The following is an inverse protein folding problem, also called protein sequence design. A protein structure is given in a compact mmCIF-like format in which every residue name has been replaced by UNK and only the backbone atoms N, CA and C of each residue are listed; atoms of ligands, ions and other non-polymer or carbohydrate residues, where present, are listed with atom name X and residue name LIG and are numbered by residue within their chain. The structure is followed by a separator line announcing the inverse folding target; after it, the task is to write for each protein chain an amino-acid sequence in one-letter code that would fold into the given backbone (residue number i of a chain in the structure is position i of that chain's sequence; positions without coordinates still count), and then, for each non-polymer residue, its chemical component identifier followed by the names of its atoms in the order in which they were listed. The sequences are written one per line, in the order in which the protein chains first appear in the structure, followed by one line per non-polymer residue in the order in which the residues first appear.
data_IF_272027192175
#
_entry.id   IF_272027192175
#
_cell.length_a   1.000
_cell.length_b   1.000
_cell.length_c   1.000
_cell.angle_alpha   90.00
_cell.angle_beta   90.00
_cell.angle_gamma   90.00
#
_symmetry.space_group_name_H-M   'P 1'
#
loop_
_entity.id
_entity.type
_entity.pdbx_description
1 polymer ?
#
# COMPACT_ATOMS: atom_id res chain seq x y z
N UNK A 1 6.63 -20.27 14.33
CA UNK A 1 6.81 -20.65 12.59
C UNK A 1 7.12 -19.83 12.16
N UNK A 2 8.28 -19.88 10.45
CA UNK A 2 8.60 -18.89 10.07
C UNK A 2 7.85 -18.54 9.00
N UNK A 3 7.29 -17.15 8.85
CA UNK A 3 6.22 -16.55 7.98
C UNK A 3 6.71 -15.96 6.68
N UNK A 4 8.38 -15.41 6.43
CA UNK A 4 8.83 -14.69 5.84
C UNK A 4 10.42 -15.10 5.42
N UNK A 5 10.83 -14.42 4.38
CA UNK A 5 11.74 -14.44 3.93
C UNK A 5 13.31 -14.05 5.17
N UNK A 6 14.14 -14.99 4.55
CA UNK A 6 15.29 -14.22 5.72
C UNK A 6 16.36 -13.11 5.23
N UNK A 7 16.74 -11.89 6.10
CA UNK A 7 16.90 -10.84 6.22
C UNK A 7 17.81 -10.83 7.19
N UNK A 8 19.13 -9.59 6.99
CA UNK A 8 20.17 -9.13 8.35
C UNK A 8 20.61 -10.56 9.10
N UNK A 9 20.80 -11.09 8.70
CA UNK A 9 21.38 -11.96 9.67
C UNK A 9 20.83 -13.60 10.22
N UNK A 10 20.03 -13.49 8.67
CA UNK A 10 19.06 -14.61 8.92
C UNK A 10 17.77 -14.63 9.63
N UNK A 11 17.51 -13.54 9.80
CA UNK A 11 16.32 -12.76 10.62
C UNK A 11 15.03 -12.94 9.88
N UNK A 12 14.13 -13.80 10.29
CA UNK A 12 12.72 -13.86 9.37
C UNK A 12 11.43 -13.37 10.70
N UNK A 13 10.67 -13.13 9.77
CA UNK A 13 9.42 -12.94 10.56
C UNK A 13 8.70 -14.22 11.15
N UNK A 14 8.40 -14.45 12.00
CA UNK A 14 7.85 -15.28 12.66
C UNK A 14 6.38 -15.32 13.58
N UNK A 15 5.66 -16.44 13.44
CA UNK A 15 4.69 -16.79 14.27
C UNK A 15 4.60 -17.13 15.64
N UNK A 16 4.86 -16.30 16.26
CA UNK A 16 4.86 -16.99 18.11
C UNK A 16 4.03 -17.38 18.67
N UNK A 17 2.78 -17.22 18.22
CA UNK A 17 2.02 -17.88 19.42
C UNK A 17 0.44 -17.71 18.20
N UNK A 18 -0.96 -18.05 18.76
CA UNK A 18 -1.98 -17.72 17.52
C UNK A 18 -2.20 -16.34 17.69
N UNK A 19 -1.39 -15.35 18.48
CA UNK A 19 -2.19 -13.94 18.85
C UNK A 19 -1.16 -12.82 18.21
N UNK A 20 0.69 -13.56 18.09
CA UNK A 20 1.54 -12.34 17.84
C UNK A 20 2.53 -13.11 17.00
N UNK A 21 2.58 -11.83 15.94
CA UNK A 21 3.73 -12.28 15.10
C UNK A 21 4.79 -11.33 15.72
N UNK A 22 6.45 -11.81 15.45
CA UNK A 22 7.47 -11.08 15.74
C UNK A 22 7.98 -10.61 14.32
N UNK A 23 8.67 -9.39 14.00
CA UNK A 23 8.85 -8.51 12.74
C UNK A 23 9.76 -8.05 13.39
N UNK A 24 11.43 -9.27 13.18
CA UNK A 24 12.49 -8.28 13.62
C UNK A 24 13.05 -7.30 12.46
N UNK A 25 12.51 -6.41 12.44
CA UNK A 25 12.63 -5.21 11.37
C UNK A 25 12.01 -3.70 11.72
N UNK A 26 12.05 -2.76 10.80
CA UNK A 26 10.92 -1.97 11.90
C UNK A 26 9.77 -1.59 11.24
N UNK A 27 8.63 -1.64 12.61
CA UNK A 27 7.42 -1.77 12.70
C UNK A 27 6.44 -0.34 12.69
N UNK A 28 7.65 0.88 12.54
CA UNK A 28 7.07 1.84 12.69
C UNK A 28 5.57 2.39 11.65
N UNK A 29 5.95 2.19 10.73
CA UNK A 29 5.29 2.37 9.63
C UNK A 29 4.07 1.81 9.57
N UNK A 30 4.05 0.56 10.15
CA UNK A 30 2.50 -0.03 10.35
C UNK A 30 1.61 0.64 11.48
N UNK A 31 2.76 0.49 12.52
CA UNK A 31 1.73 1.29 13.57
C UNK A 31 1.55 2.65 13.17
N UNK A 32 1.91 3.43 12.55
CA UNK A 32 1.18 4.85 12.11
C UNK A 32 0.42 4.84 11.28
N UNK A 33 0.10 3.72 10.63
CA UNK A 33 -0.90 3.25 9.52
C UNK A 33 -2.25 3.06 10.58
N UNK A 34 -2.05 2.16 10.63
CA UNK A 34 -2.98 0.78 11.55
C UNK A 34 -3.08 0.74 12.75
N UNK A 35 -2.08 1.25 13.91
CA UNK A 35 -2.55 1.57 15.59
C UNK A 35 -4.02 2.43 15.52
N UNK A 36 -4.85 1.38 16.17
CA UNK A 36 -6.31 2.14 16.90
C UNK A 36 -6.48 3.46 16.96
N UNK A 37 -5.13 3.81 17.74
CA UNK A 37 -5.20 5.08 18.67
C UNK A 37 -3.82 5.80 17.58
N UNK A 38 -3.34 5.72 16.68
CA UNK A 38 -2.46 6.10 16.03
C UNK A 38 -2.68 7.61 15.54
N UNK A 39 -1.52 8.61 15.57
CA UNK A 39 -1.76 10.05 15.56
C UNK A 39 -1.55 10.16 14.25
N UNK A 40 -1.34 9.81 13.36
CA UNK A 40 -1.97 9.67 11.80
C UNK A 40 -3.24 9.64 11.65
N UNK A 41 -3.86 8.78 11.73
CA UNK A 41 -5.24 8.36 11.82
C UNK A 41 -6.06 9.49 12.20
N UNK A 42 -6.05 9.94 13.57
CA UNK A 42 -6.26 11.05 14.18
C UNK A 42 -6.35 12.59 13.54
N UNK A 43 -5.05 12.82 12.63
CA UNK A 43 -4.60 13.88 12.12
C UNK A 43 -5.54 13.78 10.58
N UNK A 44 -5.91 12.46 9.72
CA UNK A 44 -6.25 12.11 8.84
C UNK A 44 -7.94 12.49 8.73
N UNK A 45 -8.02 12.24 10.46
CA UNK A 45 -9.65 12.82 10.51
C UNK A 45 -9.87 13.98 10.74
N UNK A 46 -8.67 14.00 11.43
CA UNK A 46 -8.98 16.40 11.72
C UNK A 46 -8.79 16.95 10.66
N UNK A 47 -7.72 16.31 9.08
CA UNK A 47 -7.71 17.64 8.12
C UNK A 47 -9.04 16.93 7.19
N UNK A 48 -9.92 15.44 7.63
CA UNK A 48 -10.73 15.79 6.98
C UNK A 48 -12.10 16.92 7.14
N UNK A 49 -12.02 17.26 8.53
CA UNK A 49 -13.01 17.86 9.20
C UNK A 49 -13.06 19.42 8.98
N UNK A 50 -11.93 19.71 8.74
CA UNK A 50 -11.25 21.13 8.15
C UNK A 50 -11.33 21.22 7.02
N UNK A 51 -11.48 20.29 5.85
CA UNK A 51 -12.22 20.93 4.27
C UNK A 51 -13.51 20.36 4.11
N UNK A 52 -13.71 20.82 3.10
CA UNK A 52 -14.98 20.04 2.14
C UNK A 52 -14.61 18.94 1.34
N UNK A 53 -15.32 18.02 2.11
CA UNK A 53 -14.82 16.60 2.02
C UNK A 53 -15.98 16.18 2.08
N UNK A 54 -16.31 15.25 0.65
CA UNK A 54 -17.55 14.87 0.52
C UNK A 54 -17.36 12.78 0.75
N UNK A 55 -16.00 12.46 1.04
CA UNK A 55 -16.02 11.07 1.80
C UNK A 55 -16.76 10.38 3.10
N UNK A 56 -17.48 9.57 3.06
CA UNK A 56 -17.83 9.03 4.02
C UNK A 56 -17.18 9.18 5.40
N UNK A 57 -17.79 9.88 6.22
CA UNK A 57 -16.83 10.08 7.32
C UNK A 57 -16.16 8.82 8.29
N UNK A 58 -16.80 7.96 8.61
CA UNK A 58 -16.63 6.33 8.92
C UNK A 58 -15.48 5.84 7.62
N UNK A 59 -14.88 5.78 6.75
CA UNK A 59 -13.90 5.53 5.64
C UNK A 59 -13.00 4.54 6.20
N UNK A 60 -12.35 5.32 7.41
CA UNK A 60 -11.44 4.84 8.15
C UNK A 60 -11.32 3.50 8.71
N UNK A 61 -12.78 2.86 9.19
CA UNK A 61 -13.09 2.17 9.80
C UNK A 61 -12.90 0.48 9.11
N UNK A 62 -12.63 0.57 7.63
CA UNK A 62 -12.74 -1.17 7.01
C UNK A 62 -11.09 -1.34 7.50
N UNK A 63 -9.99 0.09 7.80
CA UNK A 63 -8.33 -0.60 7.38
C UNK A 63 -8.57 -1.65 8.86
N UNK A 64 -7.63 -2.07 8.76
CA UNK A 64 -7.20 -3.02 10.32
C UNK A 64 -6.52 -2.15 11.09
N UNK A 65 -6.99 -2.67 12.37
CA UNK A 65 -6.97 -1.96 13.51
C UNK A 65 -6.11 -2.55 14.55
N UNK A 66 -4.70 -2.47 14.43
CA UNK A 66 -3.36 -3.39 14.83
C UNK A 66 -2.87 -3.13 16.25
N UNK A 67 -2.27 -4.01 17.11
CA UNK A 67 -2.08 -3.79 18.46
C UNK A 67 -0.29 -4.28 18.24
N UNK A 68 0.03 -3.29 18.59
CA UNK A 68 1.67 -3.45 17.83
C UNK A 68 2.63 -3.22 19.64
N UNK A 69 3.66 -3.81 19.91
CA UNK A 69 4.57 -3.55 21.10
C UNK A 69 6.39 -4.09 20.04
N UNK A 70 6.94 -3.00 20.59
CA UNK A 70 7.65 -2.25 20.26
C UNK A 70 9.00 -3.66 21.32
N UNK A 71 9.84 -3.39 20.29
CA UNK A 71 10.95 -4.00 21.31
C UNK A 71 12.30 -3.82 20.83
N UNK A 72 13.40 -3.43 21.78
CA UNK A 72 14.62 -2.45 21.62
C UNK A 72 14.21 -0.72 21.32
N UNK A 73 15.00 -0.35 20.76
CA UNK A 73 15.31 1.08 20.56
C UNK A 73 14.73 1.70 18.75
N UNK A 74 13.80 2.62 19.21
CA UNK A 74 13.29 3.12 17.82
C UNK A 74 12.79 2.28 16.68
N UNK A 75 11.42 1.17 16.87
CA UNK A 75 11.03 0.70 16.08
C UNK A 75 11.33 -0.45 15.26
N UNK A 76 12.67 -1.03 15.61
CA UNK A 76 13.55 -1.44 14.73
C UNK A 76 13.22 -3.22 14.76
N UNK A 77 12.51 -3.49 15.67
CA UNK A 77 11.56 -5.15 15.86
C UNK A 77 10.47 -4.53 16.71
N UNK A 78 9.80 -5.49 16.21
CA UNK A 78 8.21 -5.60 17.36
C UNK A 78 7.08 -6.51 17.17
N UNK A 79 6.75 -6.78 17.97
CA UNK A 79 5.82 -7.77 18.14
C UNK A 79 4.05 -7.20 17.28
N UNK A 80 3.32 -7.83 16.67
CA UNK A 80 1.94 -7.46 15.90
C UNK A 80 0.91 -8.35 16.44
N UNK A 81 -0.22 -7.78 16.99
CA UNK A 81 -1.16 -8.55 17.04
C UNK A 81 -1.34 -9.22 16.02
N UNK A 82 -1.43 -10.40 15.64
CA UNK A 82 -2.72 -11.03 14.70
C UNK A 82 -3.70 -10.80 14.15
N UNK A 83 -4.31 -9.99 13.40
CA UNK A 83 -5.62 -9.69 13.10
C UNK A 83 -6.50 -11.02 11.63
N UNK A 84 -7.30 -12.30 12.71
CA UNK A 84 -8.13 -12.83 11.73
C UNK A 84 -8.98 -12.44 11.26
N UNK A 85 -9.46 -12.44 9.75
CA UNK A 85 -10.11 -12.05 9.67
C UNK A 85 -11.13 -13.44 8.76
N UNK A 86 -12.47 -13.45 8.50
CA UNK A 86 -12.98 -14.65 7.60
C UNK A 86 -13.08 -14.37 6.50
N UNK A 87 -13.50 -15.23 5.51
CA UNK A 87 -13.49 -14.82 4.12
C UNK A 87 -14.83 -14.47 3.83
N UNK A 88 -15.16 -13.54 2.99
CA UNK A 88 -16.25 -13.06 2.71
C UNK A 88 -17.04 -14.03 1.34
N UNK A 89 -17.74 -14.34 1.79
CA UNK A 89 -18.73 -15.91 0.78
C UNK A 89 -19.62 -14.79 0.39
N UNK A 90 -20.23 -13.59 1.00
CA UNK A 90 -21.51 -13.24 0.59
C UNK A 90 -21.09 -11.33 -0.16
N UNK A 91 -22.16 -11.02 -0.76
CA UNK A 91 -21.83 -9.20 -1.75
C UNK A 91 -22.14 -8.33 -0.79
N UNK A 92 -21.11 -7.43 -0.45
CA UNK A 92 -21.15 -6.36 0.24
C UNK A 92 -22.32 -5.31 -0.64
N UNK A 93 -23.17 -5.03 0.02
CA UNK A 93 -24.50 -4.54 -0.59
C UNK A 93 -24.23 -2.61 -0.22
N UNK A 94 -23.35 -2.16 0.67
CA UNK A 94 -22.99 -1.16 0.89
C UNK A 94 -22.25 -0.19 0.68
N UNK A 95 -23.03 1.04 -0.57
CA UNK A 95 -22.02 1.45 -1.37
C UNK A 95 -20.96 2.33 -0.29
N UNK A 96 -20.94 2.37 0.95
CA UNK A 96 -20.46 3.48 1.59
C UNK A 96 -19.24 2.51 1.87
N UNK A 97 -18.89 0.95 2.00
CA UNK A 97 -17.74 0.52 1.97
C UNK A 97 -17.30 0.59 0.78
N UNK A 98 -17.64 0.31 -0.39
CA UNK A 98 -16.93 0.80 -1.78
C UNK A 98 -16.10 2.12 -1.61
N UNK A 99 -17.30 3.12 -1.53
CA UNK A 99 -16.50 4.15 -1.11
C UNK A 99 -15.21 4.02 -0.08
N UNK A 100 -15.20 3.41 0.50
CA UNK A 100 -14.37 3.07 1.76
C UNK A 100 -13.18 2.56 1.35
N UNK A 101 -13.15 1.46 0.50
CA UNK A 101 -12.18 0.53 -0.23
C UNK A 101 -11.58 1.69 -1.24
N UNK A 102 -12.09 2.65 -2.10
CA UNK A 102 -11.84 3.71 -2.76
C UNK A 102 -10.61 4.25 -1.68
N UNK A 103 -11.19 4.81 -1.13
CA UNK A 103 -10.76 6.09 -0.01
C UNK A 103 -9.31 5.09 0.56
N UNK A 104 -9.43 4.09 1.11
CA UNK A 104 -7.85 3.65 1.34
C UNK A 104 -6.89 3.21 -0.25
N UNK A 105 -7.52 3.11 -1.03
CA UNK A 105 -6.71 3.10 -2.04
C UNK A 105 -5.97 3.89 -2.49
N UNK A 106 -6.79 5.25 -2.78
CA UNK A 106 -6.37 6.79 -2.53
C UNK A 106 -5.06 6.85 -1.61
N UNK A 107 -5.51 6.71 -0.18
CA UNK A 107 -4.55 6.18 0.53
C UNK A 107 -3.01 5.98 0.43
N UNK A 108 -3.21 4.73 -0.14
CA UNK A 108 -2.05 3.88 -0.12
C UNK A 108 -1.26 4.47 -1.48
N UNK A 109 -2.10 5.01 -2.19
CA UNK A 109 -1.75 5.46 -3.62
C UNK A 109 -0.78 7.22 -3.48
N UNK A 110 -1.67 7.95 -2.49
CA UNK A 110 -0.94 9.23 -2.10
C UNK A 110 -0.05 9.10 -1.63
N UNK A 111 0.39 7.82 -0.29
CA UNK A 111 1.29 7.60 0.47
C UNK A 111 2.67 6.86 -0.13
N UNK A 112 2.11 6.50 -1.27
CA UNK A 112 3.45 5.87 -2.36
C UNK A 112 3.84 4.59 -1.69
N UNK A 113 2.74 3.81 -1.59
CA UNK A 113 3.41 2.59 -0.59
C UNK A 113 3.02 1.68 -1.56
N UNK A 114 4.09 0.71 -1.80
CA UNK A 114 4.82 -0.19 -2.64
C UNK A 114 4.84 -1.47 -2.06
N UNK A 115 4.91 -2.57 -2.63
CA UNK A 115 4.91 -4.25 -2.20
C UNK A 115 3.60 -4.55 -2.40
N UNK A 116 2.62 -3.83 -2.61
CA UNK A 116 1.13 -4.41 -2.09
C UNK A 116 0.89 -5.19 -2.49
N UNK A 117 0.90 -6.82 -2.23
CA UNK A 117 0.80 -8.02 -2.68
C UNK A 117 -0.43 -8.93 -2.28
N UNK A 118 -0.94 -9.80 -2.84
CA UNK A 118 -2.33 -9.87 -2.30
C UNK A 118 -2.05 -10.67 -0.89
N UNK A 119 -0.92 -10.98 -0.19
CA UNK A 119 -0.73 -11.95 1.45
C UNK A 119 -0.48 -10.81 1.91
N UNK A 120 -0.05 -8.87 1.27
CA UNK A 120 -0.10 -7.71 2.30
C UNK A 120 -1.36 -7.03 2.00
N UNK A 121 -2.17 -7.55 2.02
CA UNK A 121 -3.87 -7.42 1.86
C UNK A 121 -4.51 -7.63 2.96
N UNK A 122 -5.15 -7.26 3.88
CA UNK A 122 -6.21 -8.09 4.17
C UNK A 122 -7.71 -7.69 3.92
N UNK A 123 -8.63 -8.72 3.71
CA UNK A 123 -9.87 -8.60 3.06
C UNK A 123 -10.35 -9.66 3.72
N UNK A 124 -11.67 -9.78 4.85
CA UNK A 124 -12.24 -9.98 5.42
C UNK A 124 -13.33 -9.41 6.43
N UNK A 125 -13.83 -10.41 7.34
CA UNK A 125 -14.46 -10.29 8.15
C UNK A 125 -13.87 -10.43 9.83
N UNK A 126 -13.86 -9.50 10.52
CA UNK A 126 -13.09 -9.53 11.59
C UNK A 126 -14.16 -10.52 12.92
N UNK A 127 -13.90 -11.16 13.96
CA UNK A 127 -14.48 -11.69 15.09
C UNK A 127 -15.59 -10.59 15.41
N UNK A 128 -16.21 -9.79 15.27
CA UNK A 128 -17.24 -8.60 15.28
C UNK A 128 -18.06 -8.60 14.19
N UNK A 129 -17.70 -8.85 13.15
CA UNK A 129 -18.25 -9.17 11.68
C UNK A 129 -18.35 -7.59 11.01
N UNK A 130 -16.97 -7.10 11.01
CA UNK A 130 -16.60 -5.50 10.43
C UNK A 130 -15.90 -6.37 9.46
N UNK A 131 -16.11 -5.15 8.60
CA UNK A 131 -15.63 -5.77 7.13
C UNK A 131 -14.04 -5.42 7.48
N UNK A 132 -13.00 -5.94 7.03
CA UNK A 132 -11.95 -4.96 7.11
C UNK A 132 -10.91 -5.51 5.45
N UNK A 133 -10.59 -4.38 5.29
CA UNK A 133 -10.05 -3.92 4.17
C UNK A 133 -8.69 -3.35 4.10
N UNK A 134 -7.18 -3.54 3.79
CA UNK A 134 -6.28 -2.64 3.86
C UNK A 134 -4.59 -3.45 3.96
N UNK A 135 -4.01 -2.40 4.07
CA UNK A 135 -2.52 -3.56 4.18
C UNK A 135 -2.48 -3.84 5.31
N UNK A 136 -1.54 -4.94 5.69
CA UNK A 136 -0.88 -5.62 6.94
C UNK A 136 0.50 -5.47 6.87
N UNK A 137 1.01 -5.08 5.58
CA UNK A 137 2.44 -4.84 5.64
C UNK A 137 2.39 -3.42 4.80
N UNK A 138 3.68 -1.92 5.53
CA UNK A 138 3.58 -0.98 5.13
C UNK A 138 5.41 -0.66 5.69
N UNK A 139 6.04 -1.17 4.91
CA UNK A 139 7.56 -0.81 4.73
C UNK A 139 8.44 0.11 3.73
N UNK A 140 7.60 -0.20 2.42
CA UNK A 140 8.02 0.53 1.29
C UNK A 140 7.05 1.44 0.95
N UNK A 141 7.27 2.70 1.31
CA UNK A 141 6.64 3.52 1.32
C UNK A 141 7.74 5.19 0.57
N UNK A 142 6.34 6.52 0.08
CA UNK A 142 6.85 7.81 -0.49
C UNK A 142 7.52 7.29 -1.68
N UNK A 143 7.36 6.28 -2.38
CA UNK A 143 7.23 5.90 -3.95
C UNK A 143 6.63 7.19 -4.52
N UNK A 144 7.58 7.50 -5.49
CA UNK A 144 6.75 8.56 -6.62
C UNK A 144 6.23 7.98 -7.71
N UNK A 145 4.69 7.44 -7.66
CA UNK A 145 4.03 6.85 -8.70
C UNK A 145 2.86 7.60 -9.26
N UNK A 146 2.99 7.16 -11.02
CA UNK A 146 2.06 7.69 -11.74
C UNK A 146 0.83 6.75 -11.67
N UNK A 147 1.03 5.47 -11.95
CA UNK A 147 0.44 4.40 -12.26
C UNK A 147 -0.19 3.81 -10.69
N UNK A 148 -1.32 3.18 -10.59
CA UNK A 148 -2.02 2.39 -9.14
C UNK A 148 -1.20 0.90 -9.12
N UNK A 149 -0.90 0.72 -10.67
CA UNK A 149 -0.27 -0.87 -10.80
C UNK A 149 1.00 -0.87 -10.38
N UNK A 150 1.83 0.33 -10.16
CA UNK A 150 3.34 0.46 -10.14
C UNK A 150 3.01 0.23 -7.80
N UNK A 151 2.26 0.27 -7.47
CA UNK A 151 1.77 -0.16 -6.07
C UNK A 151 1.90 -1.53 -6.10
N UNK A 152 1.78 -2.56 -6.70
CA UNK A 152 0.98 -3.84 -6.59
C UNK A 152 -0.07 -3.95 -6.35
N UNK A 153 -1.19 -3.36 -6.13
CA UNK A 153 -2.41 -3.07 -5.43
C UNK A 153 -3.16 -3.91 -7.44
N UNK A 154 -2.59 -3.46 -8.50
CA UNK A 154 -3.28 -4.11 -9.81
C UNK A 154 -2.01 -4.53 -10.82
N UNK A 155 -2.35 -5.57 -11.24
CA UNK A 155 -2.05 -6.06 -12.09
C UNK A 155 -1.13 -5.48 -13.08
N UNK A 156 -0.05 -5.78 -13.95
CA UNK A 156 0.85 -5.33 -14.45
C UNK A 156 1.84 -6.14 -15.60
N UNK A 157 2.81 -5.88 -16.21
CA UNK A 157 3.50 -6.95 -16.95
C UNK A 157 4.37 -7.95 -16.35
N UNK A 158 4.47 -7.23 -14.87
CA UNK A 158 5.39 -8.15 -13.67
C UNK A 158 4.63 -8.77 -12.83
N UNK A 159 3.27 -8.71 -12.94
CA UNK A 159 2.90 -8.98 -11.71
C UNK A 159 1.18 -9.76 -12.10
N UNK A 160 1.24 -10.83 -12.19
CA UNK A 160 0.08 -11.49 -12.34
C UNK A 160 -1.50 -11.14 -11.30
N UNK A 161 -1.91 -11.46 -11.43
CA UNK A 161 -3.70 -10.71 -11.12
C UNK A 161 -4.13 -11.22 -9.97
N UNK A 162 -3.97 -12.80 -9.80
CA UNK A 162 -4.04 -13.81 -8.30
C UNK A 162 -2.82 -12.97 -7.30
N UNK A 163 -1.76 -12.37 -7.95
CA UNK A 163 -0.72 -11.97 -6.67
C UNK A 163 -0.78 -10.10 -6.72
N UNK A 164 -1.71 -9.72 -7.06
CA UNK A 164 -1.61 -8.07 -6.50
C UNK A 164 -2.57 -8.27 -5.80
N UNK A 165 -2.62 -6.54 -5.08
CA UNK A 165 -3.22 -6.41 -3.67
C UNK A 165 -4.61 -6.64 -3.82
N UNK A 166 -5.22 -6.15 -4.98
CA UNK A 166 -6.93 -5.89 -4.64
C UNK A 166 -7.76 -7.31 -5.17
N UNK A 167 -6.94 -8.41 -5.69
CA UNK A 167 -7.57 -9.56 -6.01
C UNK A 167 -8.44 -10.37 -5.55
N UNK A 168 -8.69 -10.24 -4.01
CA UNK A 168 -9.14 -10.74 -2.67
C UNK A 168 -10.48 -9.61 -2.87
N UNK A 169 -10.16 -8.48 -2.91
CA UNK A 169 -11.34 -7.41 -3.27
C UNK A 169 -12.10 -7.18 -4.66
N UNK A 170 -11.83 -7.83 -5.85
CA UNK A 170 -11.98 -8.33 -6.99
C UNK A 170 -12.96 -9.73 -7.23
N UNK A 171 -12.68 -10.58 -6.05
CA UNK A 171 -13.39 -11.96 -5.60
C UNK A 171 -14.41 -11.32 -5.13
N UNK A 172 -14.32 -10.51 -3.93
CA UNK A 172 -15.74 -9.92 -3.45
C UNK A 172 -16.51 -9.05 -4.46
N UNK A 173 -16.03 -8.05 -5.32
CA UNK A 173 -16.75 -7.87 -5.63
C UNK A 173 -17.87 -8.11 -7.08
N UNK A 174 -17.20 -9.02 -7.27
CA UNK A 174 -17.66 -10.43 -8.54
C UNK A 174 -18.55 -11.61 -7.76
N UNK A 175 -19.30 -10.82 -6.27
CA UNK A 175 -19.86 -11.63 -5.44
C UNK A 175 -21.61 -11.18 -6.19
N UNK A 176 -21.35 -9.82 -6.27
CA UNK A 176 -22.83 -9.34 -6.80
C UNK A 176 -22.54 -9.45 -8.52
N UNK A 177 -24.13 -9.37 -8.63
CA UNK A 177 -24.41 -9.62 -10.01
C UNK A 177 -24.78 -7.75 -10.13
N UNK A 178 -25.22 -7.03 -9.36
CA UNK A 178 -25.34 -5.79 -9.33
C UNK A 178 -24.49 -4.89 -9.75
N UNK A 179 -24.08 -3.99 -10.60
CA UNK A 179 -23.28 -3.41 -11.37
C UNK A 179 -22.72 -1.98 -10.36
N UNK A 180 -23.79 -1.59 -9.18
CA UNK A 180 -23.53 -0.21 -9.14
C UNK A 180 -22.58 0.47 -7.95
N UNK A 181 -21.29 -0.75 -7.58
CA UNK A 181 -20.54 -0.31 -6.59
C UNK A 181 -19.35 0.11 -7.24
N UNK A 182 -19.08 -0.18 -8.68
CA UNK A 182 -18.17 0.78 -9.16
C UNK A 182 -17.39 2.68 -9.08
N UNK A 183 -19.07 3.03 -8.91
CA UNK A 183 -19.03 4.46 -8.96
C UNK A 183 -18.54 4.69 -7.90
N UNK A 184 -19.33 4.14 -6.73
CA UNK A 184 -18.75 4.93 -5.21
C UNK A 184 -17.27 4.25 -5.23
N UNK A 185 -16.77 3.05 -5.50
CA UNK A 185 -15.27 2.78 -5.39
C UNK A 185 -14.37 4.13 -6.24
N UNK A 186 -14.54 4.34 -7.24
CA UNK A 186 -13.98 5.08 -7.83
C UNK A 186 -14.04 6.90 -7.45
N UNK A 187 -15.27 7.24 -6.43
CA UNK A 187 -15.63 8.00 -6.21
C UNK A 187 -14.49 8.12 -4.66
N UNK A 188 -14.55 7.09 -3.75
CA UNK A 188 -13.54 7.36 -3.06
C UNK A 188 -12.20 7.44 -3.47
N UNK A 189 -11.72 7.03 -4.08
CA UNK A 189 -10.31 6.85 -4.44
C UNK A 189 -10.24 8.50 -5.13
N UNK A 190 -11.03 8.64 -6.00
CA UNK A 190 -10.77 10.14 -6.45
C UNK A 190 -10.99 11.29 -5.41
N UNK A 191 -11.88 11.27 -4.27
CA UNK A 191 -12.25 12.31 -3.80
C UNK A 191 -10.99 12.51 -2.21
N UNK A 192 -10.42 11.17 -2.33
CA UNK A 192 -9.28 11.26 -1.32
C UNK A 192 -8.56 11.93 -1.48
N UNK A 193 -8.03 11.69 -2.95
CA UNK A 193 -7.06 12.52 -3.28
C UNK A 193 -6.88 13.81 -3.48
N UNK A 194 -8.15 14.12 -3.91
CA UNK A 194 -8.61 15.39 -3.64
C UNK A 194 -8.35 16.03 -2.83
N UNK A 195 -9.07 15.90 -1.48
CA UNK A 195 -8.99 16.21 -0.01
C UNK A 195 -7.85 16.05 0.33
N UNK A 196 -7.24 15.18 0.07
CA UNK A 196 -5.58 14.90 0.85
C UNK A 196 -4.75 15.24 0.53
N UNK A 197 -4.59 16.10 -1.25
CA UNK A 197 -3.07 16.32 -1.59
C UNK A 197 -1.93 17.04 -0.93
N UNK A 198 -2.58 17.99 -0.01
CA UNK A 198 -1.66 18.62 0.69
C UNK A 198 -1.15 17.89 1.61
N UNK A 199 -1.94 16.86 2.37
CA UNK A 199 -1.99 16.21 3.73
C UNK A 199 -0.67 15.47 3.88
N UNK A 200 0.07 15.02 2.68
CA UNK A 200 1.03 14.45 3.05
C UNK A 200 2.19 15.15 3.05
N UNK A 201 2.41 16.76 2.59
CA UNK A 201 3.00 17.46 3.02
C UNK A 201 3.40 18.46 4.33
N UNK A 202 1.97 18.24 4.50
CA UNK A 202 1.44 19.19 6.08
C UNK A 202 1.74 18.00 6.63
N UNK A 203 1.65 16.46 6.91
CA UNK A 203 1.91 15.66 8.13
C UNK A 203 3.46 15.58 7.88
N UNK A 204 4.33 15.59 6.92
CA UNK A 204 5.80 15.31 7.20
C UNK A 204 6.03 16.69 7.67
N UNK A 205 5.85 17.91 7.38
CA UNK A 205 6.03 19.34 8.04
C UNK A 205 5.97 18.97 9.80
N UNK A 206 4.87 18.45 9.76
CA UNK A 206 4.24 18.73 11.26
C UNK A 206 5.11 17.64 12.19
N UNK A 207 5.58 16.64 11.78
CA UNK A 207 6.39 15.49 12.52
C UNK A 207 7.56 14.85 12.06
N UNK A 208 8.55 15.90 12.03
CA UNK A 208 10.15 15.76 11.58
C UNK A 208 10.15 15.01 12.04
N UNK A 209 10.13 13.73 13.48
CA UNK A 209 10.51 13.07 13.77
C UNK A 209 10.52 11.53 12.84
N UNK A 210 9.49 11.90 11.83
CA UNK A 210 9.73 10.39 10.93
C UNK A 210 10.25 10.28 9.66
N UNK A 211 11.33 11.15 10.13
CA UNK A 211 12.95 11.24 8.72
C UNK A 211 13.64 10.29 9.48
N UNK A 212 13.60 9.97 10.88
CA UNK A 212 14.24 8.86 12.06
C UNK A 212 14.22 7.22 11.58
N UNK A 213 12.94 6.87 10.48
CA UNK A 213 12.53 5.79 10.74
C UNK A 213 13.12 4.99 9.04
N UNK A 214 13.10 3.78 9.12
CA UNK A 214 13.97 3.54 8.19
C UNK A 214 12.83 3.56 6.96
N UNK A 215 12.84 2.94 5.71
CA UNK A 215 11.94 2.63 5.00
C UNK A 215 12.52 1.80 3.82
N UNK A 216 12.16 0.50 3.94
CA UNK A 216 12.17 -0.56 3.07
C UNK A 216 12.86 -0.08 1.28
N UNK A 217 13.87 -0.38 1.10
CA UNK A 217 14.25 -0.29 -0.56
C UNK A 217 14.11 -1.54 -1.17
N UNK A 218 13.10 -2.08 -2.14
CA UNK A 218 13.57 -2.98 -2.58
C UNK A 218 14.11 -2.76 -4.23
N UNK A 219 15.30 -3.31 -4.61
CA UNK A 219 16.39 -3.04 -5.54
C UNK A 219 16.01 -4.22 -6.61
N UNK A 220 15.69 -5.65 -6.48
CA UNK A 220 15.50 -6.59 -7.02
C UNK A 220 13.97 -7.06 -6.11
N UNK A 221 13.12 -7.99 -7.03
CA UNK A 221 12.11 -8.92 -6.62
C UNK A 221 12.75 -10.48 -6.10
N UNK A 222 12.39 -10.32 -5.20
CA UNK A 222 12.49 -11.52 -4.14
C UNK A 222 12.70 -12.95 -5.17
N UNK A 223 11.93 -13.22 -5.77
CA UNK A 223 12.43 -14.44 -6.68
C UNK A 223 13.95 -14.42 -7.47
N UNK A 224 13.98 -12.94 -8.10
CA UNK A 224 15.20 -12.45 -8.49
C UNK A 224 16.77 -13.25 -7.88
N UNK A 225 16.32 -12.78 -6.60
CA UNK A 225 17.52 -13.01 -5.84
C UNK A 225 17.32 -14.65 -5.35
N UNK A 226 16.49 -15.19 -5.24
CA UNK A 226 16.15 -16.74 -5.29
C UNK A 226 16.44 -16.99 -6.46
N UNK A 227 16.26 -17.03 -7.84
CA UNK A 227 16.58 -17.89 -8.66
C UNK A 227 18.33 -17.78 -8.98
N UNK A 228 18.82 -16.54 -8.31
CA UNK A 228 19.74 -16.84 -8.63
C UNK A 228 21.43 -16.57 -7.46
N UNK A 229 20.74 -17.02 -5.83
CA UNK A 229 21.30 -17.12 -4.97
C UNK A 229 22.98 -18.31 -5.56
N UNK A 230 22.83 -19.30 -6.60
CA UNK A 230 23.38 -19.93 -6.61
C UNK A 230 24.58 -19.70 -7.67
N UNK A 231 24.34 -18.71 -8.65
CA UNK A 231 24.67 -18.09 -9.56
C UNK A 231 25.77 -16.72 -9.20
N UNK A 232 27.01 -16.53 -8.58
CA UNK A 232 27.23 -15.79 -8.15
C UNK A 232 27.69 -14.69 -9.82
N UNK A 233 27.38 -13.73 -10.30
CA UNK A 233 26.82 -13.50 -11.64
C UNK A 233 27.26 -11.90 -11.15
N UNK A 234 27.99 -10.89 -11.79
CA UNK A 234 28.32 -9.61 -12.04
C UNK A 234 27.10 -8.64 -11.83
N UNK A 235 25.64 -9.28 -12.26
CA UNK A 235 24.36 -8.68 -11.95
C UNK A 235 24.15 -8.28 -10.55
N UNK A 236 24.92 -8.67 -9.75
CA UNK A 236 24.55 -7.91 -8.01
C UNK A 236 25.85 -7.06 -7.40
N UNK A 237 25.16 -6.26 -7.13
CA UNK A 237 25.96 -5.29 -6.34
C UNK A 237 26.90 -5.97 -5.25
N UNK A 238 27.98 -5.13 -4.54
CA UNK A 238 29.04 -6.11 -3.56
C UNK A 238 28.05 -6.00 -2.62
N UNK A 239 27.24 -4.84 -1.65
CA UNK A 239 26.32 -5.30 -0.52
C UNK A 239 25.45 -6.59 -1.00
N UNK A 240 24.79 -6.74 -1.94
CA UNK A 240 23.79 -7.44 -2.56
C UNK A 240 24.13 -8.92 -2.18
N UNK A 241 26.22 -9.34 -3.10
CA UNK A 241 26.44 -10.37 -2.73
C UNK A 241 26.83 -10.54 -1.68
N UNK A 242 27.35 -9.49 -0.63
CA UNK A 242 27.77 -10.13 1.29
C UNK A 242 26.21 -10.95 1.84
N UNK A 243 25.25 -9.70 1.51
CA UNK A 243 24.18 -10.63 2.23
C UNK A 243 23.44 -11.89 1.48
N UNK A 244 23.72 -12.46 -0.02
CA UNK A 244 23.23 -13.31 -0.51
C UNK A 244 24.81 -14.47 0.10
N UNK A 245 25.80 -14.33 -0.01
CA UNK A 245 26.67 -15.02 0.93
C UNK A 245 26.20 -15.56 2.07
N UNK A 246 25.73 -15.04 2.81
CA UNK A 246 25.01 -15.24 4.37
C UNK A 246 23.84 -16.07 4.25
N UNK A 247 22.83 -16.27 3.19
CA UNK A 247 21.76 -17.05 2.77
C UNK A 247 20.89 -15.91 3.26
N UNK A 248 20.90 -14.67 3.26
CA UNK A 248 19.99 -14.08 3.27
C UNK A 248 19.42 -13.34 1.60
N UNK A 249 17.43 -12.84 1.76
CA UNK A 249 17.65 -11.86 0.85
C UNK A 249 18.06 -10.72 1.18
N UNK A 250 18.40 -10.10 -0.10
CA UNK A 250 19.00 -8.60 0.73
C UNK A 250 17.90 -7.30 1.02
N UNK A 251 18.74 -6.98 2.20
CA UNK A 251 17.42 -6.07 2.82
C UNK A 251 17.91 -4.39 2.65
N UNK A 252 17.42 -3.89 2.00
CA UNK A 252 17.59 -2.15 2.03
C UNK A 252 16.95 -1.55 2.66
N UNK A 253 17.50 -0.20 3.31
CA UNK A 253 16.56 0.82 3.38
C UNK A 253 17.00 2.18 2.98
N UNK A 254 16.12 3.30 3.56
CA UNK A 254 16.46 4.72 3.50
C UNK A 254 15.85 4.94 4.49
N UNK A 255 16.33 6.79 4.73
CA UNK A 255 15.85 7.18 5.56
C UNK A 255 14.81 8.56 5.00
N UNK A 256 14.12 9.25 4.91
CA UNK A 256 13.50 10.14 4.26
C UNK A 256 14.24 11.41 4.14
N UNK A 257 14.27 12.22 3.35
CA UNK A 257 15.22 13.18 2.90
C UNK A 257 16.56 12.64 2.52
N UNK A 258 17.28 11.65 2.98
CA UNK A 258 18.45 10.78 2.48
C UNK A 258 18.28 9.83 1.17
N UNK A 259 19.64 10.29 0.37
CA UNK A 259 20.00 9.92 -1.36
C UNK A 259 20.55 8.44 -0.62
N UNK A 260 21.12 8.33 1.14
CA UNK A 260 21.91 6.81 0.83
C UNK A 260 20.95 5.80 1.06
N UNK A 261 21.92 4.94 0.69
CA UNK A 261 21.02 3.00 0.90
C UNK A 261 21.76 2.94 2.00
N UNK A 262 21.21 2.10 3.13
CA UNK A 262 22.14 1.94 4.03
C UNK A 262 21.37 -0.07 4.16
N UNK A 263 21.95 -0.64 4.87
CA UNK A 263 21.44 -2.14 4.94
C UNK A 263 22.39 -2.49 6.95
N UNK A 264 22.16 -3.53 7.60
CA UNK A 264 22.32 -3.90 8.60
C UNK A 264 23.51 -4.90 7.96
N UNK A 265 25.05 -4.93 8.24
CA UNK A 265 25.99 -5.21 8.41
C UNK A 265 26.03 -6.32 9.41
N UNK A 266 25.89 -7.88 9.29
CA UNK A 266 26.52 -8.59 10.31
C UNK A 266 25.46 -8.49 12.23
N UNK A 267 25.66 -9.09 12.73
CA UNK A 267 25.02 -9.55 13.96
C UNK A 267 25.12 -7.88 15.38
N UNK A 268 26.20 -7.44 14.95
CA UNK A 268 25.99 -5.98 15.46
C UNK A 268 25.03 -5.31 14.99
N UNK A 269 24.24 -4.04 15.94
CA UNK A 269 23.16 -3.06 15.17
C UNK A 269 23.68 -2.16 14.01
N UNK A 270 24.87 -2.35 14.13
CA UNK A 270 25.69 -1.65 13.18
C UNK A 270 25.38 -1.32 11.43
N UNK A 271 24.64 0.17 11.11
CA UNK A 271 24.13 0.43 9.81
C UNK A 271 25.02 1.25 9.55
N UNK A 272 25.60 0.28 7.79
CA UNK A 272 26.15 0.66 7.20
C UNK A 272 26.10 1.07 5.44
N UNK A 273 26.13 2.46 5.29
CA UNK A 273 25.61 3.11 4.13
C UNK A 273 26.37 2.22 3.01
N UNK A 274 25.53 2.22 1.87
CA UNK A 274 26.23 1.54 0.67
C UNK A 274 26.80 2.71 0.30
N UNK A 275 28.34 2.13 -0.57
CA UNK A 275 29.10 2.65 -1.31
C UNK A 275 29.21 3.32 -2.66
N UNK A 276 28.29 2.00 -3.43
CA UNK A 276 28.40 1.13 -4.82
C UNK A 276 27.07 2.44 -5.05
N UNK A 277 25.89 2.65 -4.28
CA UNK A 277 24.21 2.98 -4.76
C UNK A 277 24.08 4.18 -4.18
N UNK A 278 24.41 5.39 -4.85
CA UNK A 278 23.78 6.58 -4.84
C UNK A 278 22.22 6.36 -5.59
N UNK A 279 21.15 6.28 -4.88
CA UNK A 279 20.08 6.31 -5.41
C UNK A 279 19.81 7.39 -6.34
N UNK A 280 18.64 7.06 -7.40
CA UNK A 280 18.63 8.40 -8.05
C UNK A 280 17.54 8.79 -7.14
N UNK A 281 17.95 10.00 -6.73
CA UNK A 281 16.89 10.25 -5.72
C UNK A 281 15.88 10.97 -6.16
N UNK A 282 14.57 10.32 -5.99
CA UNK A 282 13.08 10.94 -6.16
C UNK A 282 12.94 12.57 -5.47
N UNK A 283 13.22 13.42 -6.16
CA UNK A 283 12.85 14.75 -5.27
C UNK A 283 11.57 14.20 -4.05
N UNK A 284 11.50 14.05 -2.90
CA UNK A 284 10.88 13.51 -2.02
C UNK A 284 9.78 14.38 -2.07
N UNK A 285 9.72 15.97 -2.57
CA UNK A 285 8.69 16.75 -2.92
C UNK A 285 8.39 17.45 -4.53
N UNK A 286 9.09 16.48 -5.31
CA UNK A 286 8.82 17.43 -7.05
C UNK A 286 7.13 16.68 -7.09
N UNK A 287 6.26 17.85 -6.85
CA UNK A 287 4.78 17.86 -7.10
C UNK A 287 4.57 15.98 -8.04
N UNK A 288 4.02 14.97 -6.43
CA UNK A 288 3.35 14.23 -7.18
C UNK A 288 2.39 14.33 -8.45
N UNK A 289 2.30 13.90 -9.45
CA UNK A 289 1.64 14.19 -10.61
C UNK A 289 -0.07 14.01 -10.24
N UNK A 290 -0.27 14.05 -9.18
CA UNK A 290 -1.93 13.44 -8.30
C UNK A 290 -2.67 14.02 -9.43
N UNK A 291 -3.00 14.83 -10.62
CA UNK A 291 -3.25 14.90 -11.51
C UNK A 291 -4.09 13.22 -12.62
N UNK A 292 -2.00 12.92 -12.90
CA UNK A 292 -2.00 11.50 -13.34
C UNK A 292 -2.44 10.53 -12.55
N UNK A 293 -2.27 10.55 -11.08
CA UNK A 293 -2.35 9.46 -10.43
C UNK A 293 -4.30 9.48 -10.31
N UNK A 294 -4.89 10.39 -10.53
CA UNK A 294 -6.21 10.54 -10.43
C UNK A 294 -6.69 9.94 -11.53
N UNK A 295 -6.34 10.73 -12.68
CA UNK A 295 -6.80 10.84 -14.14
C UNK A 295 -6.27 8.89 -14.28
N UNK A 296 -5.08 8.02 -14.44
CA UNK A 296 -4.44 7.06 -14.83
C UNK A 296 -4.91 6.17 -13.63
N UNK A 297 -4.94 6.50 -12.54
CA UNK A 297 -5.48 5.04 -11.43
C UNK A 297 -6.82 5.19 -11.36
N UNK A 298 -7.50 5.88 -11.85
CA UNK A 298 -9.26 5.64 -11.74
C UNK A 298 -9.52 4.17 -13.16
N UNK A 299 -9.00 5.30 -14.21
CA UNK A 299 -9.10 4.03 -15.29
C UNK A 299 -8.43 2.90 -14.94
N UNK A 300 -7.35 2.81 -14.73
CA UNK A 300 -7.06 1.37 -13.95
C UNK A 300 -7.87 0.35 -13.36
N UNK A 301 -8.19 1.25 -12.53
CA UNK A 301 -9.35 0.85 -11.15
C UNK A 301 -10.44 0.33 -12.01
N UNK A 302 -11.06 1.01 -12.69
CA UNK A 302 -12.34 0.85 -13.39
C UNK A 302 -12.37 0.07 -14.76
N UNK A 303 -10.99 -0.21 -15.02
CA UNK A 303 -10.89 -0.88 -16.47
C UNK A 303 -10.96 -2.78 -15.08
N UNK A 304 -9.72 -2.90 -14.11
CA UNK A 304 -9.88 -4.26 -13.40
C UNK A 304 -10.93 -4.34 -12.66
N UNK A 305 -11.80 -3.84 -12.91
CA UNK A 305 -13.10 -4.11 -12.02
C UNK A 305 -14.51 -4.28 -13.04
N UNK A 306 -14.16 -4.10 -14.56
CA UNK A 306 -15.12 -3.82 -15.42
C UNK A 306 -15.26 -4.84 -16.66
N UNK A 307 -13.71 -5.37 -16.42
CA UNK A 307 -13.36 -6.30 -17.43
C UNK A 307 -14.25 -7.26 -17.99
N UNK A 308 -15.26 -7.25 -17.43
CA UNK A 308 -16.49 -8.48 -18.13
C UNK A 308 -17.87 -8.07 -17.86
N UNK A 309 -18.11 -6.74 -17.98
CA UNK A 309 -19.14 -6.20 -17.50
C UNK A 309 -19.92 -4.94 -18.44
N UNK A 310 -20.81 -5.40 -19.27
CA UNK A 310 -21.56 -4.46 -20.08
C UNK A 310 -21.84 -3.32 -19.80
N UNK A 311 -21.49 -1.76 -19.49
CA UNK A 311 -21.48 -0.60 -18.94
C UNK A 311 -21.86 0.30 -19.68
N UNK A 312 -23.37 0.46 -19.19
CA UNK A 312 -24.19 1.94 -19.77
C UNK A 312 -23.41 3.54 -19.02
N UNK A 313 -23.99 3.54 -17.65
CA UNK A 313 -23.75 4.66 -16.86
C UNK A 313 -24.16 4.22 -15.72
N UNK A 314 -23.11 5.29 -15.15
CA UNK A 314 -23.55 5.33 -13.54
C UNK A 314 -23.11 6.72 -12.90
N UNK A 315 -23.86 7.01 -11.76
CA UNK A 315 -23.52 7.78 -11.27
C UNK A 315 -23.82 7.78 -9.78
N UNK A 316 -22.89 8.54 -9.20
CA UNK A 316 -22.67 8.29 -7.92
C UNK A 316 -22.02 9.73 -6.66
N UNK A 317 -22.79 10.52 -6.36
CA UNK A 317 -22.90 12.38 -5.66
C UNK A 317 -22.64 12.65 -6.95
N UNK A 318 -21.02 13.68 -7.19
CA UNK A 318 -20.20 14.43 -8.40
C UNK A 318 -19.86 13.40 -9.32
N UNK A 319 -19.81 12.25 -9.08
CA UNK A 319 -19.15 11.55 -10.21
C UNK A 319 -20.07 10.91 -11.03
N UNK A 320 -19.72 10.70 -12.41
CA UNK A 320 -20.40 9.99 -13.41
C UNK A 320 -19.51 9.92 -14.31
N UNK A 321 -20.02 7.97 -14.84
CA UNK A 321 -18.90 7.07 -15.36
C UNK A 321 -20.11 6.47 -16.86
N UNK A 322 -19.70 6.97 -17.73
CA UNK A 322 -19.64 6.20 -18.95
C UNK A 322 -19.19 5.53 -19.58
N UNK A 323 -19.36 4.06 -20.29
CA UNK A 323 -18.49 3.02 -20.84
C UNK A 323 -19.29 3.04 -21.95
N UNK A 324 -18.78 3.19 -22.92
CA UNK A 324 -19.24 2.82 -24.72
C UNK A 324 -17.83 1.54 -25.21
N UNK A 325 -18.22 0.65 -26.37
CA UNK A 325 -17.75 -0.15 -26.88
C UNK A 325 -16.25 0.45 -27.07
N UNK A 326 -15.94 1.23 -27.19
CA UNK A 326 -14.60 1.88 -28.04
C UNK A 326 -13.83 3.26 -26.95
N UNK A 327 -14.89 4.06 -25.50
CA UNK A 327 -14.56 4.81 -25.31
C UNK A 327 -14.91 5.10 -23.18
N UNK A 328 -13.97 4.96 -22.40
CA UNK A 328 -14.37 5.37 -21.41
C UNK A 328 -14.32 6.69 -20.63
N UNK A 329 -15.57 7.44 -20.28
CA UNK A 329 -15.60 8.56 -19.21
C UNK A 329 -16.30 8.75 -18.69
N UNK A 330 -15.00 9.10 -17.50
CA UNK A 330 -14.98 9.52 -15.75
C UNK A 330 -15.25 11.22 -15.93
N UNK A 331 -16.35 11.38 -15.27
CA UNK A 331 -16.04 12.83 -15.07
C UNK A 331 -16.60 13.09 -13.26
N UNK A 332 -15.71 14.00 -12.62
CA UNK A 332 -16.18 14.42 -11.48
C UNK A 332 -16.10 15.71 -11.44
N UNK A 333 -16.91 16.50 -10.78
CA UNK A 333 -16.94 17.84 -11.03
C UNK A 333 -17.28 18.58 -11.87
N UNK A 334 -15.98 19.28 -12.39
CA UNK A 334 -15.61 20.09 -13.46
C UNK A 334 -14.72 19.27 -14.37
N UNK A 335 -14.19 17.95 -13.93
CA UNK A 335 -12.81 17.62 -14.24
C UNK A 335 -13.56 16.47 -15.44
N UNK A 336 -13.02 16.24 -16.50
CA UNK A 336 -13.71 15.00 -17.60
C UNK A 336 -12.55 13.96 -17.70
N UNK A 337 -12.13 13.54 -17.54
CA UNK A 337 -11.15 12.03 -18.05
C UNK A 337 -11.69 10.99 -19.13
N UNK A 338 -11.02 10.83 -20.25
CA UNK A 338 -11.59 10.06 -21.36
C UNK A 338 -10.03 9.19 -21.53
N UNK A 339 -10.47 7.86 -21.95
CA UNK A 339 -9.46 7.24 -22.41
C UNK A 339 -10.60 6.23 -23.41
N UNK A 340 -9.80 5.54 -24.83
CA UNK A 340 -10.05 4.65 -25.56
C UNK A 340 -10.09 3.24 -25.02
N UNK A 341 -10.79 2.27 -25.04
CA UNK A 341 -10.95 0.87 -24.25
C UNK A 341 -9.69 -0.03 -24.81
#
# INVERSE_FOLDING_TARGET
MNLGDRHNGQKCVKKINKRYIYKPRCIYWEKLFLEKNSFFLNELKDFQKNKECHLNKDWLTVLPSLEFHEVGEKYLSGYVKYQNCDYISAPILGESYWESFGAVIGLLSLFGVYDLHNENILMGRDSNNKIIFGPIDIECLFENFTLVSQTHLLPSKILLEHKSGLYKLKMVFNLSSEMNFIAPLLFGYIEFLNCFLNFKEFFIKKYPQIFNYPIRVILHSTECYKTKLNQFNDFFNSEERDQISKGDIPYFFKYLGSKKLYYMNNSSKNITSSKSLNIVSNKLCDNHNTNSLKKMGSLQIFNYFSDNITFGSAKYKNLSILKSKNLIIIKYDKDKWASSC
#
